data_IF_985389112121
#
_entry.id   IF_985389112121
#
_cell.length_a   1.000
_cell.length_b   1.000
_cell.length_c   1.000
_cell.angle_alpha   90.00
_cell.angle_beta   90.00
_cell.angle_gamma   90.00
#
_symmetry.space_group_name_H-M   'P 1'
#
loop_
_entity.id
_entity.type
_entity.pdbx_description
1 polymer ?
#
# COMPACT_ATOMS: atom_id res chain seq x y z
N UNK A 1 -16.55 -8.75 15.82
CA UNK A 1 -16.94 -7.63 15.61
C UNK A 1 -17.37 -8.77 14.19
N UNK A 2 -18.56 -8.30 13.27
CA UNK A 2 -19.12 -8.97 12.60
C UNK A 2 -18.34 -8.86 11.23
N UNK A 3 -18.63 -10.16 9.97
CA UNK A 3 -18.47 -9.86 9.14
C UNK A 3 -18.71 -8.05 8.10
N UNK A 4 -18.10 -6.99 7.71
CA UNK A 4 -18.21 -6.01 7.06
C UNK A 4 -17.41 -5.30 5.94
N UNK A 5 -17.53 -4.90 5.29
CA UNK A 5 -16.77 -3.62 4.48
C UNK A 5 -16.04 -3.05 5.72
N UNK A 6 -16.64 -2.21 6.60
CA UNK A 6 -15.63 -1.80 7.37
C UNK A 6 -14.80 -1.75 8.35
N UNK A 7 -15.53 -3.43 8.90
CA UNK A 7 -14.75 -4.38 9.87
C UNK A 7 -13.22 -4.81 9.05
N UNK A 8 -13.72 -4.82 7.92
CA UNK A 8 -12.31 -5.49 6.87
C UNK A 8 -11.26 -3.92 7.01
N UNK A 9 -11.80 -3.02 6.94
CA UNK A 9 -11.10 -1.78 6.29
C UNK A 9 -10.56 -1.24 7.92
N UNK A 10 -11.31 -1.25 8.23
CA UNK A 10 -10.58 -0.85 9.73
C UNK A 10 -9.40 -1.86 10.28
N UNK A 11 -9.27 -3.06 10.30
CA UNK A 11 -8.68 -4.61 10.18
C UNK A 11 -9.30 -4.95 12.11
N UNK A 12 -10.31 -4.50 11.81
CA UNK A 12 -10.92 -5.69 13.36
C UNK A 12 -11.23 -6.92 13.47
N UNK A 13 -11.52 -6.90 12.00
CA UNK A 13 -12.15 -8.30 11.59
C UNK A 13 -11.12 -9.16 11.10
N UNK A 14 -10.50 -9.34 12.01
CA UNK A 14 -8.62 -10.50 12.13
C UNK A 14 -9.59 -11.85 12.73
N UNK A 15 -8.72 -13.30 12.19
CA UNK A 15 -7.97 -13.17 11.22
C UNK A 15 -7.93 -13.38 9.66
N UNK A 16 -9.49 -12.87 9.86
CA UNK A 16 -10.29 -13.55 8.37
C UNK A 16 -10.10 -12.21 7.09
N UNK A 17 -9.45 -11.40 7.90
CA UNK A 17 -9.23 -10.39 7.09
C UNK A 17 -7.41 -9.71 6.58
N UNK A 18 -7.21 -10.15 5.68
CA UNK A 18 -6.05 -9.79 5.30
C UNK A 18 -5.33 -8.89 4.80
N UNK A 19 -4.63 -7.52 4.28
CA UNK A 19 -3.92 -6.88 3.12
C UNK A 19 -3.44 -8.01 2.15
N UNK A 20 -3.32 -7.47 1.16
CA UNK A 20 -2.39 -8.00 -0.47
C UNK A 20 -1.68 -7.16 -1.01
N UNK A 21 -0.41 -7.57 -1.11
CA UNK A 21 0.90 -6.75 -1.53
C UNK A 21 1.40 -6.85 -3.14
N UNK A 22 1.57 -6.22 -3.58
CA UNK A 22 2.47 -6.41 -5.00
C UNK A 22 3.44 -5.68 -4.50
N UNK A 23 5.00 -6.75 -5.16
CA UNK A 23 6.05 -6.33 -4.78
C UNK A 23 6.66 -6.19 -6.06
N UNK A 24 7.38 -4.70 -6.41
CA UNK A 24 8.09 -4.02 -7.59
C UNK A 24 9.69 -4.32 -7.24
N UNK A 25 10.53 -4.96 -8.18
CA UNK A 25 11.00 -4.68 -8.21
C UNK A 25 12.01 -3.22 -8.71
N UNK A 26 12.65 -2.11 -7.77
CA UNK A 26 13.49 -0.91 -8.19
C UNK A 26 14.02 -0.72 -9.78
N UNK A 27 14.70 -1.59 -9.55
CA UNK A 27 15.89 -1.12 -10.50
C UNK A 27 15.01 -1.79 -11.66
N UNK A 28 14.57 -2.84 -12.23
CA UNK A 28 13.92 -3.19 -13.01
C UNK A 28 12.73 -1.89 -12.93
N UNK A 29 11.65 -1.55 -12.59
CA UNK A 29 11.04 -0.58 -12.36
C UNK A 29 11.87 0.79 -13.03
N UNK A 30 13.07 0.72 -12.45
CA UNK A 30 14.22 2.17 -13.56
C UNK A 30 14.52 1.44 -14.73
N UNK A 31 14.63 0.30 -15.32
CA UNK A 31 15.37 0.01 -16.14
C UNK A 31 14.51 0.03 -17.76
N UNK A 32 13.04 -0.80 -17.00
CA UNK A 32 12.31 -0.57 -18.37
C UNK A 32 11.29 -0.18 -18.28
N UNK A 33 10.86 0.55 -19.08
CA UNK A 33 9.66 1.16 -19.46
C UNK A 33 8.33 0.53 -19.46
N UNK A 34 8.13 -0.74 -19.76
CA UNK A 34 6.99 -1.53 -19.85
C UNK A 34 6.72 -1.55 -18.31
N UNK A 35 7.62 -2.42 -17.46
CA UNK A 35 7.52 -2.25 -16.08
C UNK A 35 7.17 -1.49 -15.56
N UNK A 36 7.79 -0.41 -16.04
CA UNK A 36 7.47 1.26 -15.57
C UNK A 36 6.02 1.39 -15.56
N UNK A 37 5.34 1.52 -16.71
CA UNK A 37 4.23 1.54 -17.44
C UNK A 37 3.22 0.49 -16.81
N UNK A 38 3.49 -0.75 -16.59
CA UNK A 38 2.55 -1.68 -16.08
C UNK A 38 2.19 -1.19 -14.63
N UNK A 39 3.23 -0.76 -13.61
CA UNK A 39 3.23 -0.23 -12.24
C UNK A 39 2.18 0.48 -11.91
N UNK A 40 2.51 1.70 -12.50
CA UNK A 40 2.18 3.12 -12.88
C UNK A 40 0.59 3.19 -13.19
N UNK A 41 0.18 1.97 -14.52
CA UNK A 41 -1.38 1.83 -14.84
C UNK A 41 -2.13 1.12 -13.53
N UNK A 42 -0.94 -0.15 -13.01
CA UNK A 42 -1.85 -0.65 -12.05
C UNK A 42 -2.16 -0.41 -10.83
N UNK A 43 -1.46 0.59 -10.09
CA UNK A 43 -1.56 1.83 -8.84
C UNK A 43 -2.28 2.77 -9.31
N UNK A 44 -2.21 3.94 -10.74
CA UNK A 44 -3.47 4.44 -10.52
C UNK A 44 -4.78 3.65 -10.65
N UNK A 45 -5.38 2.83 -11.47
CA UNK A 45 -6.27 2.21 -12.15
C UNK A 45 -6.63 0.97 -10.37
N UNK A 46 -5.68 1.01 -9.20
CA UNK A 46 -6.01 -0.26 -8.35
C UNK A 46 -7.94 -0.02 -7.45
N UNK A 47 -8.04 1.02 -7.38
CA UNK A 47 -9.26 0.78 -6.71
C UNK A 47 -10.56 -0.13 -7.70
N UNK A 48 -10.29 0.68 -9.03
CA UNK A 48 -10.89 0.05 -9.96
C UNK A 48 -11.01 -1.73 -10.06
N UNK A 49 -9.77 -1.93 -10.04
CA UNK A 49 -9.54 -3.26 -10.44
C UNK A 49 -9.75 -4.20 -8.72
N UNK A 50 -9.57 -3.86 -7.91
CA UNK A 50 -10.24 -4.76 -7.16
C UNK A 50 -11.24 -4.90 -6.47
N UNK A 51 -12.41 -3.49 -6.93
CA UNK A 51 -13.91 -3.71 -7.15
C UNK A 51 -14.13 -4.36 -8.43
N UNK A 52 -13.55 -4.44 -9.36
CA UNK A 52 -14.20 -5.46 -10.43
C UNK A 52 -13.78 -7.14 -10.02
N UNK A 53 -12.16 -7.27 -9.73
CA UNK A 53 -12.30 -8.61 -8.81
C UNK A 53 -13.19 -9.27 -7.75
N UNK A 54 -13.91 -8.82 -7.16
CA UNK A 54 -15.26 -8.83 -6.16
C UNK A 54 -14.16 -8.55 -4.33
N UNK A 55 -13.08 -7.91 -4.67
CA UNK A 55 -12.28 -7.89 -3.25
C UNK A 55 -12.70 -6.58 -2.49
N UNK A 56 -12.64 -6.67 -1.11
CA UNK A 56 -12.60 -5.25 -0.30
C UNK A 56 -12.11 -4.33 -0.45
N UNK A 57 -12.38 -3.55 -1.42
CA UNK A 57 -11.29 -2.13 -1.53
C UNK A 57 -10.58 -1.48 -0.56
N UNK A 58 -9.09 -1.04 -0.47
CA UNK A 58 -8.49 -0.34 0.93
C UNK A 58 -9.36 1.43 0.83
N UNK A 59 -9.45 2.41 2.16
CA UNK A 59 -10.37 3.48 1.73
C UNK A 59 -9.52 4.47 0.71
N UNK A 60 -9.93 4.87 0.25
CA UNK A 60 -9.95 5.75 -0.85
C UNK A 60 -8.75 6.71 -1.05
N UNK A 61 -8.51 7.16 0.48
CA UNK A 61 -6.88 7.81 0.75
C UNK A 61 -5.74 7.08 0.59
N UNK A 62 -6.59 6.17 1.20
CA UNK A 62 -4.95 4.95 1.07
C UNK A 62 -4.17 4.32 -0.21
N UNK A 63 -5.42 4.34 -1.05
CA UNK A 63 -4.90 4.69 -2.59
C UNK A 63 -3.85 5.72 -2.96
N UNK A 64 -4.25 6.90 -2.85
CA UNK A 64 -3.79 8.09 -3.17
C UNK A 64 -2.19 8.00 -2.37
N UNK A 65 -1.90 7.04 -1.05
CA UNK A 65 -0.93 7.60 -0.22
C UNK A 65 0.08 6.08 -1.48
N UNK A 66 -0.87 5.28 -1.55
CA UNK A 66 0.59 3.98 -2.13
C UNK A 66 1.04 5.17 -3.65
N UNK A 67 0.10 5.71 -4.62
CA UNK A 67 0.57 6.64 -5.63
C UNK A 67 1.62 7.50 -5.27
N UNK A 68 1.25 8.44 -4.40
CA UNK A 68 2.49 9.16 -3.79
C UNK A 68 3.57 8.99 -3.53
N UNK A 69 3.42 7.57 -2.77
CA UNK A 69 4.23 6.36 -2.72
C UNK A 69 5.65 5.98 -4.01
N UNK A 70 4.94 5.69 -4.71
CA UNK A 70 5.35 5.50 -6.17
C UNK A 70 5.95 6.56 -6.47
N UNK A 71 5.83 7.97 -6.70
CA UNK A 71 6.13 8.61 -7.50
C UNK A 71 7.19 9.62 -6.88
N UNK A 72 6.43 9.62 -5.23
CA UNK A 72 8.46 10.04 -4.60
C UNK A 72 9.47 8.70 -4.57
N UNK A 73 9.06 7.86 -5.07
CA UNK A 73 10.41 7.10 -5.45
C UNK A 73 10.72 6.45 -3.67
N UNK A 74 9.59 6.42 -2.89
CA UNK A 74 10.02 6.03 -1.32
C UNK A 74 10.27 4.41 -0.86
N UNK A 75 11.17 3.71 -1.38
CA UNK A 75 11.58 2.62 -1.33
C UNK A 75 11.21 1.89 0.13
N UNK A 76 11.45 0.30 0.02
CA UNK A 76 11.17 0.03 1.08
C UNK A 76 10.12 -0.48 1.74
N UNK A 77 9.37 -0.85 2.81
CA UNK A 77 8.65 -1.76 3.34
C UNK A 77 7.79 -0.58 4.57
N UNK A 78 6.66 -0.35 4.08
CA UNK A 78 5.83 0.74 4.71
C UNK A 78 6.14 0.54 6.93
N UNK A 79 5.62 -0.93 6.97
CA UNK A 79 5.92 -1.31 7.91
C UNK A 79 7.53 -0.85 9.10
N UNK A 80 8.48 -0.48 8.75
CA UNK A 80 9.21 0.13 8.86
C UNK A 80 10.41 -0.71 9.66
N UNK A 81 10.31 -2.04 9.78
CA UNK A 81 11.29 -2.87 9.98
C UNK A 81 10.52 -3.93 11.66
N UNK A 82 9.67 -2.87 12.13
CA UNK A 82 8.58 -4.04 13.05
C UNK A 82 7.43 -4.24 12.52
N UNK A 83 6.80 -4.90 13.09
CA UNK A 83 5.06 -5.17 12.66
C UNK A 83 4.06 -4.78 13.52
N UNK A 84 4.15 -3.26 13.92
CA UNK A 84 3.17 -2.91 15.22
C UNK A 84 1.96 -3.85 14.66
N UNK A 85 1.30 -4.63 15.70
CA UNK A 85 0.37 -4.80 16.17
C UNK A 85 -0.57 -3.78 16.12
N UNK A 86 -1.89 -4.18 15.54
CA UNK A 86 -2.96 -3.56 15.44
C UNK A 86 -3.37 -1.90 14.36
N UNK A 87 -1.50 -1.88 14.30
CA UNK A 87 -2.16 -1.00 12.61
C UNK A 87 -2.71 -1.56 11.86
N UNK A 88 -3.54 -0.26 10.97
CA UNK A 88 -4.17 -0.36 9.32
C UNK A 88 -2.91 0.05 8.29
N UNK A 89 -2.94 -0.41 7.54
CA UNK A 89 -2.59 -0.48 6.40
C UNK A 89 -2.40 1.11 5.86
N UNK A 90 -3.44 2.08 5.92
CA UNK A 90 -3.39 3.55 5.80
C UNK A 90 -2.34 4.16 6.72
N UNK A 91 -1.89 3.56 8.33
CA UNK A 91 -1.22 4.15 9.24
C UNK A 91 -0.18 4.01 8.68
N UNK A 92 0.20 2.51 8.40
CA UNK A 92 1.66 2.01 8.64
C UNK A 92 2.39 3.14 6.98
N UNK A 93 1.42 3.10 5.96
CA UNK A 93 1.90 4.21 4.67
C UNK A 93 2.38 5.26 5.29
N UNK A 94 1.69 5.91 5.99
CA UNK A 94 1.50 7.39 6.19
C UNK A 94 2.76 7.60 7.51
N UNK A 95 3.04 6.62 8.66
CA UNK A 95 4.13 6.42 9.11
C UNK A 95 5.78 6.08 8.03
N UNK A 96 5.57 5.70 7.56
CA UNK A 96 6.79 5.63 6.49
C UNK A 96 7.04 6.75 5.35
N UNK A 97 6.17 7.50 5.54
CA UNK A 97 6.74 8.78 4.61
C UNK A 97 7.13 9.69 5.66
N UNK A 98 6.61 9.89 7.41
CA UNK A 98 7.67 10.46 8.21
C UNK A 98 9.30 9.41 8.92
N UNK A 99 9.15 8.30 8.70
CA UNK A 99 10.31 7.61 8.69
C UNK A 99 11.79 8.20 7.88
N UNK A 100 10.92 7.89 6.29
CA UNK A 100 11.97 8.50 5.37
C UNK A 100 12.59 10.01 5.49
N UNK A 101 11.86 10.97 6.29
CA UNK A 101 12.25 12.39 6.35
C UNK A 101 13.63 12.39 7.59
N UNK A 102 13.89 11.14 8.10
CA UNK A 102 14.76 11.10 9.48
C UNK A 102 15.77 10.82 8.48
N UNK A 103 17.22 12.01 9.50
CA UNK A 103 18.38 12.34 8.81
C UNK A 103 19.51 10.78 8.57
N UNK A 104 18.85 9.48 9.25
CA UNK A 104 19.24 8.41 8.84
C UNK A 104 19.21 7.95 7.52
N UNK A 105 18.21 8.19 7.27
CA UNK A 105 17.57 7.74 5.97
C UNK A 105 17.99 8.58 4.38
N UNK A 106 18.78 9.97 4.31
CA UNK A 106 19.06 10.32 3.22
C UNK A 106 20.31 10.32 2.87
#
# INVERSE_FOLDING_TARGET
MAPSVTSAQDGTYRPLSRPLFIYVNDQQMLANDVIRSFVGYTVGNGLRFVEEAGYIPLPADTYRLVESKLYRHVLGTSFGGDLPVGLTIGEALRRSFDQQKRPEFR
#
